data_IF_630733908456
#
_entry.id   IF_630733908456
#
_cell.length_a   1.000
_cell.length_b   1.000
_cell.length_c   1.000
_cell.angle_alpha   90.00
_cell.angle_beta   90.00
_cell.angle_gamma   90.00
#
_symmetry.space_group_name_H-M   'P 1'
#
loop_
_entity.id
_entity.type
_entity.pdbx_description
1 polymer ?
#
# COMPACT_ATOMS: atom_id res chain seq x y z
N UNK A 1 17.85 16.56 4.22
CA UNK A 1 17.41 17.12 5.42
C UNK A 1 17.86 15.74 6.72
N UNK A 2 18.91 16.22 7.47
CA UNK A 2 18.93 15.23 8.39
C UNK A 2 17.78 16.31 9.53
N UNK A 3 17.21 14.98 10.45
CA UNK A 3 16.55 16.40 11.37
C UNK A 3 17.33 16.10 12.55
N UNK A 4 17.04 16.89 13.41
CA UNK A 4 17.79 17.47 14.40
C UNK A 4 17.55 16.17 15.56
N UNK A 5 18.23 15.74 15.67
CA UNK A 5 18.11 15.07 17.38
C UNK A 5 17.59 15.86 18.05
N UNK A 6 16.72 14.59 18.79
CA UNK A 6 16.27 13.42 18.88
C UNK A 6 15.22 13.10 18.03
N UNK A 7 15.15 12.03 17.51
CA UNK A 7 13.92 11.42 16.69
C UNK A 7 12.97 10.57 17.80
N UNK A 8 12.32 11.42 18.48
CA UNK A 8 11.82 10.49 19.41
C UNK A 8 10.07 10.86 19.30
N UNK A 9 9.63 9.28 19.51
CA UNK A 9 8.79 8.94 18.97
C UNK A 9 7.53 9.63 19.51
N UNK A 10 6.26 10.63 19.01
CA UNK A 10 5.57 11.47 19.26
C UNK A 10 4.56 10.80 20.71
N UNK A 11 4.32 9.47 20.42
CA UNK A 11 3.10 8.71 21.43
C UNK A 11 3.29 8.66 22.83
N UNK A 12 5.25 7.52 22.55
CA UNK A 12 5.54 7.04 23.72
C UNK A 12 7.00 7.38 24.60
N UNK A 13 7.33 8.73 23.63
CA UNK A 13 8.57 9.05 23.93
C UNK A 13 10.10 8.33 23.67
N UNK A 14 9.50 7.09 23.27
CA UNK A 14 10.55 6.27 22.86
C UNK A 14 11.85 6.57 21.91
N UNK A 15 12.73 5.51 20.57
CA UNK A 15 12.94 5.81 19.78
C UNK A 15 12.08 5.88 18.43
N UNK A 16 12.27 6.91 17.94
CA UNK A 16 11.29 7.09 16.64
C UNK A 16 11.81 5.95 15.18
N UNK A 17 11.53 5.62 14.83
CA UNK A 17 12.38 4.87 13.54
C UNK A 17 11.60 5.24 12.32
N UNK A 18 10.17 5.83 12.25
CA UNK A 18 9.31 5.89 11.49
C UNK A 18 8.94 7.12 11.09
N UNK A 19 8.70 8.01 10.09
CA UNK A 19 8.02 9.39 9.91
C UNK A 19 7.28 9.14 8.91
N UNK A 20 5.97 9.60 9.02
CA UNK A 20 4.87 9.57 8.67
C UNK A 20 4.52 10.94 7.66
N UNK A 21 4.71 11.07 6.28
CA UNK A 21 4.90 12.38 5.52
C UNK A 21 3.61 12.66 5.18
N UNK A 22 2.29 12.17 5.17
CA UNK A 22 0.98 12.69 5.11
C UNK A 22 0.43 13.24 6.50
N UNK A 23 1.04 12.96 7.62
CA UNK A 23 -0.05 13.15 8.71
C UNK A 23 0.78 14.77 9.00
N UNK A 24 0.06 15.41 9.79
CA UNK A 24 0.40 17.06 9.86
C UNK A 24 1.59 17.04 10.47
N UNK A 25 2.64 18.04 10.04
CA UNK A 25 3.36 17.96 11.10
C UNK A 25 4.84 16.87 10.83
N UNK A 26 4.30 15.97 10.16
CA UNK A 26 5.58 14.50 9.92
C UNK A 26 5.64 14.34 10.82
N UNK A 27 5.10 13.54 11.61
CA UNK A 27 5.39 12.68 13.37
C UNK A 27 6.30 11.65 12.86
N UNK A 28 6.68 11.48 13.82
CA UNK A 28 8.24 10.24 14.28
C UNK A 28 7.56 9.93 14.99
N UNK A 29 7.69 8.02 14.64
CA UNK A 29 6.76 6.58 15.77
C UNK A 29 8.11 6.03 15.55
N UNK A 30 7.57 5.78 16.61
CA UNK A 30 8.35 3.84 16.98
C UNK A 30 7.41 2.73 15.75
N UNK A 31 7.98 1.75 16.14
CA UNK A 31 7.14 1.29 14.79
C UNK A 31 5.82 0.34 15.92
N UNK A 32 5.69 0.38 17.09
CA UNK A 32 4.42 0.19 17.66
C UNK A 32 3.26 1.05 17.68
N UNK A 33 3.80 2.19 17.78
CA UNK A 33 2.83 3.56 17.55
C UNK A 33 2.58 3.26 16.08
N UNK A 34 3.72 3.85 15.34
CA UNK A 34 3.13 3.52 14.16
C UNK A 34 2.37 2.76 13.66
N UNK A 35 2.36 1.22 13.84
CA UNK A 35 0.93 0.18 13.14
C UNK A 35 -0.15 1.02 13.96
N UNK A 36 -0.37 1.43 15.68
CA UNK A 36 -1.61 1.88 15.71
C UNK A 36 -2.20 2.93 15.20
N UNK A 37 -1.61 3.94 14.85
CA UNK A 37 -1.67 5.63 14.28
C UNK A 37 -2.60 5.45 12.90
N UNK A 38 -1.20 3.95 12.10
CA UNK A 38 -1.87 4.16 10.64
C UNK A 38 -2.94 2.73 10.48
N UNK A 39 -3.38 1.66 11.24
CA UNK A 39 -4.73 0.90 11.22
C UNK A 39 -5.44 1.31 10.75
N UNK A 40 -5.81 3.30 10.36
CA UNK A 40 -7.19 3.00 9.35
C UNK A 40 -6.68 3.78 8.54
N UNK A 41 -5.50 3.69 8.26
CA UNK A 41 -5.10 5.01 7.14
C UNK A 41 -3.49 4.04 6.52
N UNK A 42 -4.07 2.98 6.51
CA UNK A 42 -2.83 2.28 5.53
C UNK A 42 -1.94 2.52 4.17
N UNK A 43 -2.93 3.35 3.99
CA UNK A 43 -2.55 4.00 2.40
C UNK A 43 -1.59 5.37 2.46
N UNK A 44 -1.27 6.08 3.60
CA UNK A 44 -0.13 6.85 4.43
C UNK A 44 1.19 6.70 3.93
N UNK A 45 1.93 7.55 3.29
CA UNK A 45 3.31 7.45 3.21
C UNK A 45 4.18 7.47 4.34
N UNK A 46 5.26 6.98 4.41
CA UNK A 46 6.44 6.98 5.62
C UNK A 46 7.59 7.05 5.30
N UNK A 47 8.44 7.23 5.82
CA UNK A 47 9.73 7.28 5.92
C UNK A 47 10.83 6.48 7.03
N UNK A 48 11.46 5.77 6.21
CA UNK A 48 12.31 5.02 7.38
C UNK A 48 13.60 5.58 8.15
N UNK A 49 14.62 5.64 9.23
CA UNK A 49 15.64 5.80 9.68
C UNK A 49 16.13 5.34 9.01
N UNK A 50 17.72 5.11 8.49
CA UNK A 50 18.52 4.00 7.97
C UNK A 50 19.64 4.25 8.46
N UNK A 51 19.91 5.17 10.06
CA UNK A 51 21.30 5.12 10.57
C UNK A 51 21.78 7.32 10.29
N UNK A 52 21.15 7.58 8.62
CA UNK A 52 21.68 8.49 8.93
C UNK A 52 20.66 9.38 8.08
N UNK A 53 19.51 9.14 7.51
CA UNK A 53 18.52 9.99 7.07
C UNK A 53 17.28 9.26 6.83
N UNK A 54 15.98 10.01 6.85
CA UNK A 54 15.06 9.22 6.62
C UNK A 54 14.48 8.95 4.89
N UNK A 55 14.74 8.08 4.48
CA UNK A 55 14.56 7.27 3.31
C UNK A 55 12.83 6.77 3.30
N UNK A 56 12.20 6.59 1.80
CA UNK A 56 10.93 6.42 1.26
C UNK A 56 10.68 5.11 2.43
N UNK A 57 9.80 4.27 2.62
CA UNK A 57 9.36 3.34 2.96
C UNK A 57 8.02 2.55 2.96
N UNK A 58 7.58 1.66 3.08
CA UNK A 58 6.03 1.10 3.34
C UNK A 58 5.67 0.99 4.22
N UNK A 59 4.25 1.51 4.77
CA UNK A 59 3.45 0.66 6.04
C UNK A 59 3.49 -0.49 5.98
N UNK A 60 3.56 -1.35 4.67
CA UNK A 60 3.61 -2.76 4.79
C UNK A 60 4.61 -3.54 5.68
N UNK A 61 5.98 -3.24 6.22
CA UNK A 61 6.65 -3.11 7.05
C UNK A 61 6.36 -2.54 8.29
N UNK A 62 5.76 -2.24 8.86
CA UNK A 62 5.20 -2.09 9.87
C UNK A 62 3.98 -2.02 10.39
N UNK A 63 2.76 -2.24 9.62
CA UNK A 63 1.52 -2.49 9.90
C UNK A 63 0.91 -4.09 9.30
N UNK A 64 -0.06 -4.16 9.98
CA UNK A 64 -0.41 -5.61 9.70
C UNK A 64 -1.59 -5.62 8.72
N UNK A 65 -1.63 -6.21 7.79
CA UNK A 65 -2.90 -6.40 7.10
C UNK A 65 -3.83 -5.92 6.97
N UNK A 66 -4.19 -5.41 6.04
CA UNK A 66 -5.79 -4.40 5.56
C UNK A 66 -6.49 -5.32 6.34
N UNK A 67 -7.42 -5.14 7.07
CA UNK A 67 -8.73 -6.18 8.06
C UNK A 67 -9.79 -5.46 7.57
N UNK A 68 -10.39 -6.72 6.20
CA UNK A 68 -11.74 -6.48 5.91
C UNK A 68 -12.63 -6.48 7.22
N UNK A 69 -13.11 -5.80 6.90
CA UNK A 69 -14.49 -5.06 8.46
C UNK A 69 -15.64 -5.17 8.38
N UNK A 70 -16.22 -6.41 8.84
CA UNK A 70 -17.93 -6.51 8.46
C UNK A 70 -18.74 -5.28 9.16
N UNK A 71 -19.36 -4.37 8.13
CA UNK A 71 -20.00 -3.02 8.58
C UNK A 71 -19.17 -2.28 10.00
N UNK A 72 -17.74 -2.01 9.66
CA UNK A 72 -16.94 -1.14 10.60
C UNK A 72 -16.50 -2.05 11.86
N UNK A 73 -16.34 -3.34 11.86
CA UNK A 73 -16.06 -4.15 12.86
C UNK A 73 -14.75 -5.46 12.52
N UNK A 74 -14.15 -5.24 12.99
CA UNK A 74 -12.95 -6.70 13.03
C UNK A 74 -13.71 -7.80 12.51
N UNK A 75 -13.29 -8.67 11.46
CA UNK A 75 -14.16 -10.06 11.03
C UNK A 75 -13.38 -10.94 12.62
N UNK A 76 -14.66 -11.37 13.18
CA UNK A 76 -14.69 -12.37 14.41
C UNK A 76 -13.70 -13.75 14.25
N UNK A 77 -13.74 -14.34 12.82
CA UNK A 77 -12.80 -14.77 13.03
C UNK A 77 -11.39 -14.90 12.56
N UNK A 78 -10.96 -13.51 12.99
CA UNK A 78 -9.90 -13.26 12.43
C UNK A 78 -8.95 -13.51 11.43
N UNK A 79 -9.76 -13.31 10.15
CA UNK A 79 -9.34 -13.49 8.75
C UNK A 79 -7.94 -14.17 8.73
N UNK A 80 -9.03 -15.60 7.91
CA UNK A 80 -7.73 -16.16 7.26
C UNK A 80 -7.95 -16.79 5.70
N UNK A 81 -7.25 -16.39 4.85
CA UNK A 81 -7.19 -17.54 3.63
C UNK A 81 -5.19 -17.78 3.43
N UNK A 82 -5.10 -19.03 3.94
CA UNK A 82 -4.20 -19.48 2.74
C UNK A 82 -4.54 -20.16 1.91
N UNK A 83 -4.18 -19.36 0.95
CA UNK A 83 -4.48 -19.59 -0.47
C UNK A 83 -3.32 -20.80 -1.30
N UNK A 84 -3.93 -21.77 -0.63
CA UNK A 84 -3.14 -23.17 -1.55
C UNK A 84 -3.95 -23.42 -2.38
N UNK A 85 -3.84 -23.07 -3.69
CA UNK A 85 -4.13 -23.16 -5.00
C UNK A 85 -3.29 -23.43 -6.38
N UNK A 86 -3.07 -24.39 -7.52
CA UNK A 86 -1.99 -24.79 -7.88
C UNK A 86 -1.60 -23.78 -9.01
N UNK A 87 -0.20 -23.97 -8.80
CA UNK A 87 0.93 -23.71 -10.09
C UNK A 87 0.43 -24.15 -11.55
N UNK A 88 -0.76 -23.34 -12.17
CA UNK A 88 -1.08 -23.13 -13.20
C UNK A 88 -0.57 -22.01 -14.28
N UNK A 89 0.57 -21.67 -13.91
CA UNK A 89 0.97 -20.24 -14.56
C UNK A 89 2.15 -20.86 -15.39
N UNK A 90 2.43 -21.32 -16.91
CA UNK A 90 3.41 -21.65 -17.42
C UNK A 90 4.76 -20.89 -17.41
N UNK A 91 5.93 -21.22 -16.92
CA UNK A 91 7.24 -20.52 -16.74
C UNK A 91 7.78 -20.27 -18.29
N UNK A 92 7.60 -19.13 -18.18
CA UNK A 92 7.78 -18.17 -19.46
C UNK A 92 9.02 -16.63 -18.50
N UNK A 93 10.26 -17.79 -18.71
CA UNK A 93 11.64 -17.39 -17.79
C UNK A 93 12.24 -16.15 -18.99
N UNK A 94 12.07 -15.10 -18.97
CA UNK A 94 12.96 -14.20 -19.71
C UNK A 94 13.77 -13.79 -18.36
N UNK A 95 15.13 -14.54 -18.04
CA UNK A 95 16.41 -13.75 -17.03
C UNK A 95 16.80 -12.38 -17.81
N UNK A 96 16.37 -11.56 -16.39
CA UNK A 96 17.16 -10.39 -15.84
C UNK A 96 17.25 -10.19 -14.48
N UNK A 97 18.31 -10.46 -13.53
CA UNK A 97 18.32 -10.02 -12.52
C UNK A 97 19.99 -8.98 -12.67
N UNK A 98 19.33 -7.90 -12.78
CA UNK A 98 20.28 -6.59 -13.08
C UNK A 98 19.12 -5.40 -12.59
N UNK A 99 19.67 -5.19 -11.42
CA UNK A 99 19.25 -4.12 -10.48
C UNK A 99 18.00 -4.22 -9.87
N UNK A 100 18.37 -5.41 -8.34
CA UNK A 100 17.40 -5.22 -7.18
C UNK A 100 16.82 -3.57 -6.62
N UNK A 101 15.87 -3.17 -7.38
CA UNK A 101 15.31 -1.36 -6.83
C UNK A 101 15.02 -1.63 -5.69
N UNK A 102 14.68 -0.68 -5.19
CA UNK A 102 14.45 -0.20 -3.70
C UNK A 102 13.37 -1.41 -3.24
N UNK A 103 13.66 -1.63 -1.74
CA UNK A 103 12.23 -2.71 -1.66
C UNK A 103 11.31 -2.21 -0.99
N UNK A 104 10.79 -1.29 -1.34
CA UNK A 104 9.49 -0.72 -1.02
C UNK A 104 9.04 -0.47 -2.25
N UNK A 105 9.57 -0.53 -3.84
CA UNK A 105 9.29 -0.38 -5.12
C UNK A 105 8.89 -1.89 -5.33
N UNK A 106 9.46 -2.75 -4.76
CA UNK A 106 9.43 -4.29 -5.13
C UNK A 106 8.22 -4.88 -5.36
N UNK A 107 7.38 -5.25 -6.10
CA UNK A 107 5.88 -6.08 -6.38
C UNK A 107 6.43 -7.04 -5.77
N UNK A 108 5.39 -7.83 -4.19
CA UNK A 108 6.37 -8.48 -3.72
C UNK A 108 5.85 -9.93 -4.63
N UNK A 109 6.19 -10.69 -4.14
CA UNK A 109 5.91 -12.00 -4.84
C UNK A 109 4.98 -12.78 -4.28
N UNK A 110 4.31 -12.09 -2.90
CA UNK A 110 3.69 -12.81 -1.95
C UNK A 110 1.96 -12.43 -2.28
N UNK A 111 1.40 -13.91 -2.53
CA UNK A 111 -0.04 -13.42 -3.29
C UNK A 111 -0.57 -13.40 -2.13
N UNK A 112 -0.52 -12.80 -1.47
CA UNK A 112 -1.41 -11.91 0.03
C UNK A 112 -1.07 -10.38 0.01
N UNK A 113 -0.26 -10.17 -0.83
CA UNK A 113 -0.11 -8.73 -1.45
C UNK A 113 -0.63 -8.57 -2.07
N UNK A 114 -1.78 -6.95 -1.92
CA UNK A 114 -2.46 -6.47 -2.72
C UNK A 114 -1.92 -5.00 -3.05
N UNK A 115 -1.58 -4.90 -4.53
CA UNK A 115 -0.96 -3.45 -5.44
C UNK A 115 -2.27 -2.40 -5.05
N UNK A 116 -2.58 -1.43 -4.47
CA UNK A 116 -3.84 -0.27 -3.99
C UNK A 116 -2.94 0.83 -4.83
N UNK A 117 -3.68 1.37 -5.91
CA UNK A 117 -3.45 2.52 -6.36
C UNK A 117 -4.73 3.42 -5.86
N UNK A 118 -3.46 4.47 -5.48
CA UNK A 118 -4.53 5.38 -4.35
C UNK A 118 -3.78 6.85 -5.40
N UNK A 119 -4.54 8.22 -4.82
CA UNK A 119 -4.06 9.51 -5.22
C UNK A 119 -2.97 9.75 -4.81
N UNK A 120 -2.24 9.11 -3.49
CA UNK A 120 -1.16 9.51 -3.12
C UNK A 120 -0.05 9.07 -3.78
N UNK A 121 -0.49 7.68 -4.67
CA UNK A 121 0.61 6.34 -5.42
C UNK A 121 0.20 5.41 -5.74
N UNK A 122 1.10 4.31 -5.33
CA UNK A 122 1.08 2.71 -5.93
C UNK A 122 1.28 2.52 -4.03
N UNK A 123 0.69 1.57 -3.80
CA UNK A 123 1.02 1.09 -1.85
C UNK A 123 0.93 -0.20 -2.74
N UNK A 124 1.50 -1.07 -1.74
CA UNK A 124 1.40 -2.41 -0.50
C UNK A 124 0.88 -2.43 0.00
N UNK A 125 -0.22 -3.47 0.28
CA UNK A 125 -1.10 -3.74 1.12
C UNK A 125 -1.27 -5.24 1.50
N UNK A 126 -0.72 -6.29 2.61
CA UNK A 126 -1.67 -7.55 2.98
C UNK A 126 -2.83 -7.26 3.23
N UNK A 127 -3.39 -8.04 3.05
CA UNK A 127 -4.74 -8.29 2.96
C UNK A 127 -5.58 -9.31 3.55
N UNK A 128 -6.44 -9.38 4.61
CA UNK A 128 -6.92 -10.23 5.38
C UNK A 128 -8.41 -10.27 5.41
N UNK A 129 -8.71 -11.38 4.48
CA UNK A 129 -10.15 -11.97 3.91
C UNK A 129 -10.74 -12.47 4.99
N UNK A 130 -12.40 -12.16 4.95
CA UNK A 130 -13.18 -12.97 5.72
C UNK A 130 -13.42 -13.97 5.24
N UNK A 131 -13.72 -15.24 6.23
CA UNK A 131 -14.03 -16.27 5.78
C UNK A 131 -15.33 -17.01 6.52
N UNK A 132 -16.04 -16.20 7.18
CA UNK A 132 -16.89 -16.70 8.25
C UNK A 132 -18.75 -17.08 7.13
N UNK A 133 -19.21 -18.03 7.64
CA UNK A 133 -20.47 -18.51 6.79
C UNK A 133 -21.36 -17.32 6.24
N UNK A 134 -21.47 -17.23 4.80
CA UNK A 134 -21.94 -15.95 3.91
C UNK A 134 -21.09 -14.95 3.86
N UNK A 135 -20.08 -15.66 3.53
CA UNK A 135 -18.66 -14.13 3.44
C UNK A 135 -18.72 -14.00 2.08
N UNK A 136 -18.84 -12.90 1.62
CA UNK A 136 -18.76 -12.54 -0.13
C UNK A 136 -17.64 -12.92 -0.51
N UNK A 137 -17.86 -12.94 -2.16
CA UNK A 137 -16.50 -13.31 -3.00
C UNK A 137 -15.51 -11.95 -2.78
N UNK A 138 -14.18 -12.83 -3.12
CA UNK A 138 -13.67 -11.50 -2.78
C UNK A 138 -13.37 -9.89 -3.25
N UNK A 139 -14.01 -9.57 -3.97
CA UNK A 139 -13.65 -8.43 -4.99
C UNK A 139 -14.59 -7.63 -4.49
N UNK A 140 -15.84 -8.46 -3.84
CA UNK A 140 -17.01 -7.71 -3.43
C UNK A 140 -16.37 -7.07 -1.79
N UNK A 141 -15.47 -7.76 -0.69
CA UNK A 141 -14.93 -8.29 0.65
C UNK A 141 -14.52 -6.61 0.05
N UNK A 142 -13.33 -6.65 -1.05
CA UNK A 142 -12.66 -5.23 -1.45
C UNK A 142 -13.34 -4.01 -1.32
N UNK A 143 -14.34 -3.87 -2.33
CA UNK A 143 -15.11 -3.14 -2.71
C UNK A 143 -15.80 -2.20 -1.04
N UNK A 144 -16.00 -3.29 -0.56
CA UNK A 144 -16.68 -2.85 0.93
C UNK A 144 -15.52 -2.48 1.64
N UNK A 145 -14.48 -2.02 1.32
CA UNK A 145 -12.62 -1.81 2.16
C UNK A 145 -12.30 -0.45 0.88
N UNK A 146 -13.58 0.13 0.28
CA UNK A 146 -13.36 0.92 -1.19
C UNK A 146 -12.55 0.84 -1.31
N UNK A 147 -12.03 -0.41 -2.37
CA UNK A 147 -11.62 -0.76 -3.16
C UNK A 147 -11.59 -1.30 -4.73
N UNK A 148 -11.72 -1.10 -5.40
CA UNK A 148 -12.41 -1.64 -6.82
C UNK A 148 -11.30 -2.30 -7.21
N UNK A 149 -11.55 -3.50 -7.83
CA UNK A 149 -11.04 -4.23 -8.21
C UNK A 149 -10.43 -4.19 -10.03
N UNK A 150 -9.73 -3.96 -10.18
CA UNK A 150 -8.78 -4.61 -11.87
C UNK A 150 -9.59 -5.62 -12.26
N UNK A 151 -9.72 -6.86 -11.59
CA UNK A 151 -10.00 -8.27 -12.32
C UNK A 151 -10.86 -8.85 -11.40
N UNK A 152 -12.07 -9.31 -11.48
CA UNK A 152 -12.81 -10.10 -10.67
C UNK A 152 -12.16 -11.29 -10.14
N UNK A 153 -11.73 -12.27 -10.75
CA UNK A 153 -11.34 -13.48 -10.27
C UNK A 153 -9.97 -13.32 -9.51
N UNK A 154 -8.86 -12.74 -9.68
CA UNK A 154 -8.25 -12.97 -8.82
C UNK A 154 -7.27 -11.19 -8.94
N UNK A 155 -8.01 -10.47 -7.69
CA UNK A 155 -7.76 -9.47 -7.76
C UNK A 155 -6.22 -8.89 -6.77
N UNK A 156 -5.22 -9.08 -7.67
CA UNK A 156 -3.99 -8.49 -7.48
C UNK A 156 -3.67 -7.20 -7.38
N UNK A 157 -4.45 -6.45 -8.52
CA UNK A 157 -4.38 -4.41 -8.12
C UNK A 157 -5.74 -4.38 -8.34
N UNK A 158 -5.84 -3.04 -7.29
CA UNK A 158 -6.99 -2.48 -6.91
C UNK A 158 -6.79 -0.72 -6.75
N UNK A 159 -8.04 -0.18 -7.16
CA UNK A 159 -8.24 1.18 -7.56
C UNK A 159 -8.69 1.49 -6.21
N UNK A 160 -8.31 2.74 -5.65
CA UNK A 160 -9.20 3.57 -4.93
C UNK A 160 -10.27 4.54 -5.36
N UNK A 161 -11.27 4.43 -4.90
CA UNK A 161 -12.69 5.09 -5.61
C UNK A 161 -12.27 6.46 -5.41
N UNK A 162 -11.63 6.88 -4.56
CA UNK A 162 -11.04 8.61 -4.45
C UNK A 162 -9.92 8.93 -5.41
N UNK A 163 -9.13 7.65 -5.96
CA UNK A 163 -7.94 7.79 -7.08
C UNK A 163 -9.05 8.22 -8.52
N UNK A 164 -9.88 7.11 -8.74
CA UNK A 164 -11.06 7.03 -9.96
C UNK A 164 -11.83 8.05 -10.33
N UNK A 165 -12.32 8.62 -9.16
CA UNK A 165 -12.80 10.35 -9.21
C UNK A 165 -12.12 11.21 -9.31
N UNK A 166 -10.85 11.18 -8.80
CA UNK A 166 -9.53 12.30 -9.42
C UNK A 166 -9.56 12.15 -10.70
N UNK A 167 -9.17 10.79 -11.42
CA UNK A 167 -8.50 10.59 -12.74
C UNK A 167 -10.39 11.39 -13.48
N UNK A 168 -11.54 10.72 -12.98
CA UNK A 168 -12.45 11.57 -14.10
C UNK A 168 -12.16 12.97 -13.59
N UNK A 169 -12.10 13.77 -13.29
CA UNK A 169 -11.81 15.47 -12.78
C UNK A 169 -10.78 15.51 -13.79
N UNK A 170 -9.66 15.18 -13.52
CA UNK A 170 -8.35 16.03 -14.13
C UNK A 170 -8.40 15.15 -15.84
N UNK A 171 -9.03 14.00 -15.97
CA UNK A 171 -9.74 13.88 -17.50
C UNK A 171 -10.52 15.35 -17.93
N UNK A 172 -11.41 15.14 -17.09
CA UNK A 172 -12.69 16.57 -17.71
C UNK A 172 -11.89 17.94 -17.48
N UNK A 173 -11.45 18.37 -16.50
CA UNK A 173 -11.01 19.65 -16.31
C UNK A 173 -9.48 20.29 -17.33
N UNK A 174 -8.93 19.04 -17.14
CA UNK A 174 -7.62 19.06 -18.04
C UNK A 174 -7.21 18.28 -18.75
N UNK A 175 -8.30 17.66 -19.35
CA UNK A 175 -7.81 16.51 -20.48
C UNK A 175 -6.24 15.52 -20.32
N UNK A 176 -6.19 15.37 -19.23
CA UNK A 176 -5.56 14.26 -18.39
C UNK A 176 -5.63 12.63 -19.29
N UNK A 177 -4.78 12.74 -20.19
CA UNK A 177 -4.67 10.85 -20.69
C UNK A 177 -4.53 10.21 -19.43
N UNK A 178 -5.10 9.28 -19.42
CA UNK A 178 -4.50 7.70 -18.35
C UNK A 178 -3.04 7.86 -18.26
N UNK A 179 -2.22 7.84 -19.17
CA UNK A 179 -1.08 7.47 -19.28
C UNK A 179 0.15 9.23 -18.55
N UNK A 180 -0.86 10.15 -18.57
CA UNK A 180 -0.44 11.14 -18.19
C UNK A 180 -0.45 11.07 -16.00
N UNK A 181 -1.94 10.41 -15.87
CA UNK A 181 -2.12 10.40 -14.87
C UNK A 181 -1.46 9.29 -13.78
N UNK A 182 -1.30 8.10 -14.49
CA UNK A 182 -0.43 7.08 -14.31
C UNK A 182 1.06 7.75 -14.06
N UNK A 183 1.75 8.29 -14.90
CA UNK A 183 3.19 8.87 -14.74
C UNK A 183 3.16 9.73 -13.13
N UNK A 184 1.81 10.33 -13.04
CA UNK A 184 2.08 11.34 -12.17
C UNK A 184 1.85 10.33 -10.30
N UNK A 185 1.17 9.35 -10.68
CA UNK A 185 0.94 8.49 -9.58
C UNK A 185 2.74 7.80 -9.30
N UNK A 186 3.52 7.11 -10.78
CA UNK A 186 4.47 7.22 -10.91
C UNK A 186 5.33 7.99 -9.49
N UNK A 187 5.38 8.72 -10.06
CA UNK A 187 6.55 10.20 -9.27
C UNK A 187 5.75 10.59 -8.29
N UNK A 188 4.36 10.40 -7.30
CA UNK A 188 3.92 10.72 -6.14
C UNK A 188 4.54 9.26 -5.48
N UNK A 189 4.49 8.07 -5.74
CA UNK A 189 5.01 7.55 -5.57
C UNK A 189 6.85 7.00 -5.22
N UNK A 190 7.54 7.35 -5.93
CA UNK A 190 9.29 7.83 -5.69
C UNK A 190 9.03 8.38 -6.81
N UNK A 191 9.92 10.00 -6.76
CA UNK A 191 10.08 10.87 -7.55
C UNK A 191 11.49 10.43 -8.04
N UNK A 192 12.37 9.98 -7.34
CA UNK A 192 13.94 9.02 -7.78
C UNK A 192 13.36 7.86 -8.71
N UNK A 193 12.82 7.31 -8.49
CA UNK A 193 12.74 5.92 -9.42
C UNK A 193 11.17 5.73 -10.12
N UNK A 194 10.45 6.47 -10.76
CA UNK A 194 9.62 6.64 -10.86
C UNK A 194 8.73 5.01 -11.73
N UNK A 195 10.00 5.08 -13.12
CA UNK A 195 9.89 3.89 -13.68
C UNK A 195 10.14 2.38 -12.99
N UNK A 196 10.31 2.71 -11.88
CA UNK A 196 10.17 1.37 -10.55
C UNK A 196 9.06 0.71 -10.17
N UNK A 197 8.41 1.88 -10.22
CA UNK A 197 6.67 1.40 -9.84
C UNK A 197 6.05 0.86 -10.70
N UNK A 198 5.86 -0.57 -10.40
CA UNK A 198 5.14 -1.40 -11.23
C UNK A 198 3.93 -0.80 -11.91
N UNK A 199 3.74 -1.28 -13.07
CA UNK A 199 2.78 -0.56 -14.27
C UNK A 199 1.38 -2.14 -14.25
N UNK A 200 0.61 -2.08 -13.83
CA UNK A 200 -0.27 -2.77 -13.25
C UNK A 200 -0.76 -3.81 -14.84
#
# INVERSE_FOLDING_TARGET
>A
EAPPLPRICILCAGDGSFRCTDCAHRPVFCTSCCRIQHNLLPLHRIEQWNGMFFQESSLRQVCHALPIRHGGEPCPSGGYQDMGVPNDIEEDWEDLEENAGPPHLAAPQDQSCLTVVHTSGVHFCDVRYCNCPGSEDLHLQLARADLFTATTKQPRTTFTFQMLDEFIRDNVECGTSTMNYYSKLQRNTSNAFPHLVPVS
#
